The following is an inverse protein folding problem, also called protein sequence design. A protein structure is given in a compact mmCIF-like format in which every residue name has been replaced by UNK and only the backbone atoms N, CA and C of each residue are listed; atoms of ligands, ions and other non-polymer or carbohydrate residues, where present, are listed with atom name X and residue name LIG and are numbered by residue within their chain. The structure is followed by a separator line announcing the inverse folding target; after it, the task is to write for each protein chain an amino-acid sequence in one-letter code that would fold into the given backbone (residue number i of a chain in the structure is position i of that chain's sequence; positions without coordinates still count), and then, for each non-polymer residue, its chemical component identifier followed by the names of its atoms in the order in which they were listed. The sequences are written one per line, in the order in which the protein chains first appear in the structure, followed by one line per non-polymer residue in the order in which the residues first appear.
data_IF_989805043492
#
_entry.id   IF_989805043492
#
_cell.length_a   1.000
_cell.length_b   1.000
_cell.length_c   1.000
_cell.angle_alpha   90.00
_cell.angle_beta   90.00
_cell.angle_gamma   90.00
#
_symmetry.space_group_name_H-M   'P 1'
#
loop_
_entity.id
_entity.type
_entity.pdbx_description
1 polymer ?
#
# COMPACT_ATOMS: atom_id res chain seq x y z
N UNK A 1 -8.88 13.74 4.97
CA UNK A 1 -7.75 13.16 5.34
C UNK A 1 -7.29 14.50 6.77
N UNK A 2 -7.30 15.43 6.58
CA UNK A 2 -7.09 16.32 8.10
C UNK A 2 -8.24 16.46 8.52
N UNK A 3 -9.20 15.64 8.30
CA UNK A 3 -10.48 16.00 9.20
C UNK A 3 -10.45 14.28 9.84
N UNK A 4 -9.54 13.56 9.21
CA UNK A 4 -9.17 12.27 9.96
C UNK A 4 -7.82 12.09 11.04
N UNK A 5 -6.99 13.48 11.02
CA UNK A 5 -5.99 13.85 11.49
C UNK A 5 -5.62 15.03 12.49
N UNK A 6 -5.92 14.13 13.87
CA UNK A 6 -5.76 14.87 15.10
C UNK A 6 -4.23 16.01 15.16
N UNK A 7 -4.47 17.06 15.79
CA UNK A 7 -3.14 16.82 15.63
C UNK A 7 -2.03 16.33 16.87
N UNK A 8 -2.73 15.96 18.03
CA UNK A 8 -2.16 14.95 18.90
C UNK A 8 -1.85 13.32 18.37
N UNK A 9 -2.66 13.27 17.27
CA UNK A 9 -2.14 12.44 16.28
C UNK A 9 -1.11 12.29 15.52
N UNK A 10 -0.36 13.08 15.98
CA UNK A 10 0.82 13.76 14.89
C UNK A 10 2.13 13.58 15.65
N UNK A 11 2.87 12.89 15.73
CA UNK A 11 4.86 12.45 15.80
C UNK A 11 5.54 13.10 15.16
N UNK A 12 6.26 13.54 15.78
CA UNK A 12 7.51 14.40 14.81
C UNK A 12 9.05 13.95 15.39
N UNK A 13 10.15 13.93 14.56
CA UNK A 13 10.90 13.54 15.22
C UNK A 13 11.47 11.86 16.06
N UNK A 14 10.25 10.92 15.67
CA UNK A 14 10.28 9.90 17.06
C UNK A 14 11.68 8.93 16.48
N UNK A 15 11.69 8.16 17.73
CA UNK A 15 13.03 7.31 17.47
C UNK A 15 12.64 6.30 17.94
N UNK A 16 13.27 5.31 16.64
CA UNK A 16 12.40 3.81 17.00
C UNK A 16 12.97 2.83 17.15
N UNK A 17 13.20 1.84 17.52
CA UNK A 17 14.27 0.54 17.90
C UNK A 17 14.63 -0.23 16.28
N UNK A 18 13.14 -0.05 15.19
CA UNK A 18 13.51 -0.79 14.37
C UNK A 18 11.81 -0.42 13.91
N UNK A 19 10.80 -1.45 12.54
CA UNK A 19 10.01 -1.01 12.34
C UNK A 19 8.77 -1.50 13.19
N UNK A 20 8.87 -2.59 14.07
CA UNK A 20 7.62 -3.20 14.99
C UNK A 20 7.67 -2.22 15.79
N UNK A 21 8.85 -1.41 16.50
CA UNK A 21 8.64 -0.14 17.62
C UNK A 21 8.21 1.15 16.68
N UNK A 22 8.20 1.41 15.07
CA UNK A 22 7.73 2.76 14.31
C UNK A 22 6.06 2.02 14.70
N UNK A 23 5.81 0.66 14.08
CA UNK A 23 4.40 0.71 14.18
C UNK A 23 3.77 1.01 15.07
N UNK A 24 3.95 -0.17 15.76
CA UNK A 24 3.53 0.56 17.93
C UNK A 24 3.06 1.99 17.98
N UNK A 25 4.58 2.59 18.01
CA UNK A 25 4.09 4.02 17.99
C UNK A 25 3.14 4.57 17.21
N UNK A 26 2.93 4.29 16.05
CA UNK A 26 2.11 5.05 14.75
C UNK A 26 0.42 4.52 15.49
N UNK A 27 0.73 3.56 16.18
CA UNK A 27 -0.53 2.58 16.76
C UNK A 27 -1.56 3.17 17.95
N UNK A 28 -0.29 3.46 18.79
CA UNK A 28 -0.21 3.94 20.66
C UNK A 28 -1.03 5.39 19.90
N UNK A 29 -0.52 6.09 18.96
CA UNK A 29 -1.33 7.22 18.65
C UNK A 29 -2.99 7.13 17.84
N UNK A 30 -2.79 6.05 17.38
CA UNK A 30 -4.48 5.55 17.24
C UNK A 30 -5.22 5.75 18.67
N UNK A 31 -4.32 4.73 19.54
CA UNK A 31 -4.87 4.19 20.38
C UNK A 31 -5.38 5.66 21.62
N UNK A 32 -4.63 6.52 21.78
CA UNK A 32 -4.85 7.64 22.26
C UNK A 32 -5.92 8.68 22.01
N UNK A 33 -6.29 8.18 20.76
CA UNK A 33 -7.54 8.97 20.08
C UNK A 33 -8.58 8.56 20.39
N UNK A 34 -8.31 7.53 20.48
CA UNK A 34 -10.02 6.01 21.19
C UNK A 34 -10.51 5.87 19.53
N UNK A 35 -9.21 5.92 18.48
CA UNK A 35 -9.46 5.19 17.22
C UNK A 35 -9.46 4.19 16.89
N UNK A 36 -9.07 3.57 17.57
CA UNK A 36 -8.23 1.77 17.66
C UNK A 36 -8.22 1.17 19.16
N UNK A 37 -7.97 0.11 19.74
CA UNK A 37 -7.43 -0.61 20.13
C UNK A 37 -6.40 -1.05 20.28
N UNK A 38 -5.41 -1.20 21.06
CA UNK A 38 -4.23 -2.16 21.33
C UNK A 38 -4.36 -3.64 20.42
N UNK A 39 -5.48 -4.00 19.88
CA UNK A 39 -5.33 -5.16 19.28
C UNK A 39 -5.51 -4.99 18.20
N UNK A 40 -5.62 -3.76 17.44
CA UNK A 40 -5.58 -3.22 16.12
C UNK A 40 -4.32 -3.08 15.98
N UNK A 41 -3.56 -2.91 16.82
CA UNK A 41 -1.96 -2.40 16.44
C UNK A 41 -1.00 -3.15 16.86
N UNK A 42 -1.59 -4.57 17.32
CA UNK A 42 -1.16 -5.77 17.32
C UNK A 42 -0.99 -6.40 15.96
N UNK A 43 -2.61 -6.39 15.32
CA UNK A 43 -3.07 -6.69 14.10
C UNK A 43 -2.30 -6.43 12.96
N UNK A 44 -1.77 -4.54 12.86
CA UNK A 44 -0.86 -4.67 11.94
C UNK A 44 0.50 -5.21 12.21
N UNK A 45 1.18 -4.81 13.26
CA UNK A 45 2.48 -5.91 13.50
C UNK A 45 2.80 -7.42 13.20
N UNK A 46 1.47 -8.26 13.38
CA UNK A 46 0.81 -9.81 12.63
C UNK A 46 1.04 -9.75 11.79
N UNK A 47 0.19 -8.88 11.07
CA UNK A 47 0.04 -8.54 9.54
C UNK A 47 1.70 -8.31 8.71
N UNK A 48 2.46 -7.41 9.58
CA UNK A 48 3.65 -7.40 8.55
C UNK A 48 4.89 -8.64 8.90
N UNK A 49 4.47 -8.79 10.17
CA UNK A 49 4.99 -10.43 10.06
C UNK A 49 4.93 -11.11 9.34
N UNK A 50 3.51 -11.94 9.07
CA UNK A 50 2.92 -13.18 8.70
C UNK A 50 3.31 -12.46 6.34
N UNK A 51 3.18 -10.95 6.00
CA UNK A 51 2.69 -10.63 4.71
C UNK A 51 3.93 -10.35 4.20
N UNK A 52 5.22 -10.10 5.39
CA UNK A 52 6.55 -9.07 4.84
C UNK A 52 6.13 -7.56 5.01
N UNK A 53 6.60 -6.54 4.74
CA UNK A 53 6.77 -4.90 4.46
C UNK A 53 6.01 -4.34 3.39
N UNK A 54 4.36 -5.31 3.31
CA UNK A 54 3.70 -5.11 2.19
C UNK A 54 2.89 -3.44 2.33
N UNK A 55 2.89 -3.24 3.40
CA UNK A 55 2.73 -1.38 3.61
C UNK A 55 3.93 -0.62 3.13
N UNK A 56 4.95 -0.79 2.83
CA UNK A 56 6.04 -0.01 2.38
C UNK A 56 6.25 0.36 1.00
N UNK A 57 5.08 1.36 0.82
CA UNK A 57 4.46 1.51 -0.45
C UNK A 57 5.11 2.53 -1.57
N UNK A 58 6.01 3.28 -0.65
CA UNK A 58 7.09 4.22 -1.45
C UNK A 58 8.16 4.96 -0.71
N UNK A 59 9.00 4.94 -1.33
CA UNK A 59 10.52 5.73 -1.13
C UNK A 59 10.65 6.31 0.08
N UNK A 60 10.76 6.07 1.18
CA UNK A 60 11.26 6.36 2.37
C UNK A 60 9.25 6.59 3.37
N UNK A 61 8.47 5.57 2.92
CA UNK A 61 6.63 5.88 3.36
C UNK A 61 6.38 4.69 3.25
N UNK A 62 5.69 4.56 5.19
CA UNK A 62 4.71 3.02 4.91
C UNK A 62 3.84 3.49 5.59
N UNK A 63 2.65 3.02 4.97
CA UNK A 63 1.22 3.19 5.06
C UNK A 63 0.84 1.51 6.40
N UNK A 64 0.80 1.97 7.26
CA UNK A 64 0.25 0.80 8.24
C UNK A 64 -1.22 0.67 8.67
N UNK A 65 -1.73 -0.19 8.18
CA UNK A 65 -3.64 -0.95 8.26
C UNK A 65 -3.35 -2.11 8.56
N UNK A 66 -4.79 -2.95 9.19
CA UNK A 66 -5.04 -3.97 9.32
C UNK A 66 -6.59 -4.39 9.06
N UNK A 67 -7.06 -5.46 8.35
CA UNK A 67 -8.06 -5.86 8.46
C UNK A 67 -9.17 -5.17 9.40
N UNK A 68 -10.49 -4.62 8.84
CA UNK A 68 -11.35 -3.98 10.02
C UNK A 68 -11.98 -5.38 11.03
N UNK A 69 -11.89 -4.26 12.31
CA UNK A 69 -12.33 -5.39 13.04
C UNK A 69 -13.06 -4.76 14.31
N UNK A 70 -13.83 -5.06 15.56
CA UNK A 70 -14.27 -4.55 16.43
C UNK A 70 -13.44 -3.81 17.45
N UNK A 71 -11.70 -4.11 16.95
CA UNK A 71 -10.82 -3.34 17.72
C UNK A 71 -10.98 -1.48 17.11
N UNK A 72 -11.73 -1.38 15.91
CA UNK A 72 -11.84 -0.21 15.49
C UNK A 72 -13.20 0.84 15.73
N UNK A 73 -12.83 1.53 16.23
CA UNK A 73 -14.40 2.33 16.61
C UNK A 73 -14.41 2.58 16.02
N UNK A 74 -13.76 4.16 15.10
CA UNK A 74 -14.17 5.10 13.90
C UNK A 74 -12.70 4.81 13.54
N UNK A 75 -13.26 5.48 12.10
CA UNK A 75 -12.25 6.14 11.36
C UNK A 75 -11.59 7.07 11.43
N UNK A 76 -9.64 6.85 11.74
CA UNK A 76 -8.71 7.58 11.90
C UNK A 76 -7.09 7.48 11.49
N UNK A 77 -6.69 8.21 11.38
CA UNK A 77 -4.90 8.62 11.24
C UNK A 77 -4.22 8.64 11.94
N UNK A 78 -3.10 8.22 12.06
CA UNK A 78 -2.49 9.02 12.80
C UNK A 78 -0.59 8.82 11.62
N UNK A 79 0.16 10.09 12.35
CA UNK A 79 1.03 10.42 11.35
C UNK A 79 2.40 10.55 12.50
N UNK A 80 3.10 9.47 11.79
CA UNK A 80 4.71 9.23 13.06
C UNK A 80 5.47 9.79 11.73
N UNK A 81 6.20 10.98 11.78
CA UNK A 81 7.81 10.98 10.97
C UNK A 81 8.95 10.61 12.41
N UNK A 82 10.08 10.10 11.58
CA UNK A 82 11.26 9.41 12.49
C UNK A 82 12.18 10.36 12.13
N UNK A 83 12.71 10.70 13.35
CA UNK A 83 14.15 11.21 13.79
C UNK A 83 15.02 10.40 13.11
N UNK A 84 15.45 9.52 12.85
CA UNK A 84 16.13 8.81 11.22
C UNK A 84 15.53 7.61 11.55
N UNK A 85 15.91 7.65 9.42
CA UNK A 85 14.84 6.52 9.10
C UNK A 85 15.31 4.79 9.25
N UNK A 86 14.40 4.46 9.23
CA UNK A 86 14.20 2.55 9.95
C UNK A 86 14.13 1.47 8.52
N UNK A 87 14.67 0.21 8.83
CA UNK A 87 14.83 -0.34 7.75
C UNK A 87 13.38 -1.28 7.92
N UNK A 88 12.27 -1.04 7.04
CA UNK A 88 11.37 -1.97 7.30
C UNK A 88 11.64 -3.55 6.63
N UNK A 89 12.86 -3.96 5.72
CA UNK A 89 13.10 -4.83 4.98
C UNK A 89 12.43 -5.01 3.19
N UNK A 90 12.22 -3.25 3.21
CA UNK A 90 11.85 -3.36 1.95
C UNK A 90 12.38 -2.53 0.81
N UNK A 91 13.19 -3.81 -0.23
CA UNK A 91 14.27 -3.58 -1.16
C UNK A 91 14.62 -2.32 -1.84
N UNK A 92 13.39 -1.52 -2.17
CA UNK A 92 13.35 -0.53 -2.70
C UNK A 92 13.14 1.04 -2.35
N UNK A 93 12.55 0.71 -1.24
CA UNK A 93 11.15 1.68 -0.91
C UNK A 93 12.10 1.89 1.07
N UNK A 94 12.86 1.14 1.37
CA UNK A 94 13.76 1.60 2.43
C UNK A 94 14.97 2.39 2.36
N UNK A 95 15.51 3.12 3.12
CA UNK A 95 14.62 3.47 4.59
C UNK A 95 13.38 3.93 5.03
N UNK A 96 12.47 3.76 5.75
CA UNK A 96 11.01 4.50 6.39
C UNK A 96 11.53 5.11 7.02
N UNK A 97 10.85 6.86 6.88
CA UNK A 97 11.29 7.96 7.88
C UNK A 97 9.73 8.29 7.85
N UNK A 98 8.96 7.86 7.16
CA UNK A 98 7.29 8.57 7.98
C UNK A 98 6.41 7.10 7.91
N UNK A 99 5.40 6.81 8.69
CA UNK A 99 4.59 6.12 9.13
C UNK A 99 3.16 6.45 8.88
N UNK A 100 2.40 6.18 8.07
CA UNK A 100 1.06 6.79 8.44
C UNK A 100 0.31 5.55 8.57
N UNK A 101 -0.41 5.64 10.08
CA UNK A 101 -1.32 4.52 10.29
C UNK A 101 -2.36 5.00 10.06
N UNK A 102 -3.50 3.85 9.65
CA UNK A 102 -5.20 4.58 9.25
C UNK A 102 -6.03 2.85 10.16
N UNK A 103 -7.07 3.18 10.50
CA UNK A 103 -8.37 2.17 10.89
C UNK A 103 -8.82 2.88 10.30
N UNK A 104 -10.02 2.28 9.81
CA UNK A 104 -11.06 2.94 9.02
C UNK A 104 -12.01 1.65 9.42
N UNK A 105 -13.52 2.45 9.67
CA UNK A 105 -14.14 1.70 10.30
C UNK A 105 -15.40 0.81 8.79
N UNK A 106 -15.51 2.00 7.49
CA UNK A 106 -16.25 1.48 6.83
C UNK A 106 -15.12 1.92 5.23
N UNK A 107 -15.37 0.80 4.11
CA UNK A 107 -14.54 1.07 3.09
C UNK A 107 -14.52 2.12 2.05
N UNK A 108 -15.63 2.98 2.17
CA UNK A 108 -15.85 4.17 1.56
C UNK A 108 -14.59 5.47 1.84
N UNK A 109 -14.33 5.31 3.21
CA UNK A 109 -13.59 6.31 4.30
C UNK A 109 -12.19 6.18 3.59
N UNK A 110 -11.92 4.59 4.16
CA UNK A 110 -10.29 3.91 4.02
C UNK A 110 -10.34 4.42 2.31
N UNK A 111 -10.82 4.59 1.20
CA UNK A 111 -10.60 4.51 -0.18
C UNK A 111 -10.56 6.64 -0.53
N UNK A 112 -11.14 6.83 0.17
CA UNK A 112 -10.84 8.49 0.41
C UNK A 112 -9.90 8.53 1.01
N UNK A 113 -9.24 8.05 2.17
CA UNK A 113 -8.16 8.35 2.96
C UNK A 113 -6.96 7.94 2.02
N UNK A 114 -7.12 6.69 1.76
CA UNK A 114 -5.50 6.19 0.29
C UNK A 114 -5.60 7.16 -0.61
N UNK A 115 -6.66 7.42 -1.24
CA UNK A 115 -6.77 8.32 -2.75
C UNK A 115 -5.84 9.80 -2.38
N UNK A 116 -5.94 10.22 -1.30
CA UNK A 116 -5.52 11.96 -0.82
C UNK A 116 -4.28 11.47 -0.08
N UNK A 117 -3.82 10.24 0.04
CA UNK A 117 -2.40 9.71 0.84
C UNK A 117 -1.72 9.46 -0.45
N UNK A 118 -1.79 9.43 -1.54
CA UNK A 118 -1.74 8.95 -2.67
C UNK A 118 -1.04 10.05 -3.57
N UNK A 119 -1.87 11.24 -3.28
CA UNK A 119 -1.69 12.31 -4.07
C UNK A 119 -0.57 13.31 -3.32
N UNK A 120 -0.40 13.09 -1.88
CA UNK A 120 0.81 13.87 -0.86
C UNK A 120 1.76 12.71 -1.16
N UNK A 121 1.94 11.45 -1.20
CA UNK A 121 3.13 10.84 -1.28
C UNK A 121 3.62 10.91 -3.03
N UNK A 122 2.73 11.06 -3.89
CA UNK A 122 3.33 10.93 -5.47
C UNK A 122 4.00 12.42 -5.60
N UNK A 123 3.12 13.63 -4.59
CA UNK A 123 4.09 14.73 -4.84
C UNK A 123 5.56 15.07 -4.54
N UNK A 124 6.47 15.16 -4.51
CA UNK A 124 7.74 15.58 -4.48
C UNK A 124 8.17 16.72 -3.22
N UNK A 125 7.43 18.07 -3.94
CA UNK A 125 7.41 18.97 -3.51
C UNK A 125 6.58 19.12 -1.82
N UNK A 126 5.52 18.06 -2.01
CA UNK A 126 4.98 18.23 -0.58
C UNK A 126 5.58 17.58 -0.01
N UNK A 127 6.47 16.36 0.04
CA UNK A 127 6.65 15.36 0.71
C UNK A 127 8.18 15.94 1.45
N UNK A 128 8.89 16.98 0.52
CA UNK A 128 10.07 17.46 1.32
C UNK A 128 9.80 18.92 2.40
N UNK A 129 8.68 19.11 2.15
CA UNK A 129 7.74 19.98 3.05
C UNK A 129 7.16 19.29 4.33
N UNK A 130 6.98 18.37 4.44
CA UNK A 130 6.46 17.22 5.36
C UNK A 130 7.47 16.88 5.72
N UNK A 131 8.55 16.28 4.95
CA UNK A 131 10.00 16.15 6.01
C UNK A 131 11.24 16.88 6.86
N UNK A 132 10.27 18.31 6.56
CA UNK A 132 10.66 19.51 7.19
C UNK A 132 9.65 20.14 8.23
N UNK A 133 8.90 19.71 7.92
CA UNK A 133 7.58 20.29 9.15
C UNK A 133 7.88 20.58 10.44
N UNK A 134 7.73 21.49 11.02
CA UNK A 134 8.10 22.04 12.56
C UNK A 134 7.17 21.19 13.71
N UNK A 135 6.21 21.29 12.92
CA UNK A 135 5.04 21.04 14.38
C UNK A 135 3.78 20.36 13.45
N UNK A 136 2.76 19.40 13.99
CA UNK A 136 1.76 19.69 14.09
C UNK A 136 0.68 20.25 13.27
N UNK A 137 1.03 21.66 13.70
CA UNK A 137 0.09 22.40 12.70
C UNK A 137 0.73 22.74 11.67
N UNK A 138 1.79 22.62 11.13
CA UNK A 138 2.57 22.69 9.67
C UNK A 138 2.25 21.87 9.04
N UNK A 139 2.16 20.34 9.75
CA UNK A 139 1.75 19.29 8.73
C UNK A 139 0.35 19.72 8.45
N UNK A 140 -0.70 19.72 9.37
CA UNK A 140 -1.99 19.61 9.05
C UNK A 140 -2.20 20.74 7.52
N UNK A 141 -1.83 22.18 7.68
CA UNK A 141 -1.49 23.22 6.90
C UNK A 141 -0.97 22.32 5.30
N UNK A 142 0.00 21.65 5.79
CA UNK A 142 0.62 21.26 4.24
C UNK A 142 -0.31 20.15 3.34
N UNK A 143 -1.17 19.48 4.37
CA UNK A 143 -2.34 18.33 4.03
C UNK A 143 -3.24 18.87 3.22
N UNK A 144 -3.70 20.06 4.16
CA UNK A 144 -5.09 20.75 3.64
C UNK A 144 -4.92 21.63 2.36
N UNK A 145 -3.54 21.97 1.85
CA UNK A 145 -3.51 22.51 0.50
C UNK A 145 -3.73 21.58 -0.21
N UNK A 146 -3.43 20.48 -0.33
CA UNK A 146 -3.04 19.27 -1.43
C UNK A 146 -4.75 18.83 -1.65
N UNK A 147 -5.58 19.25 -0.66
CA UNK A 147 -7.19 18.97 -0.91
C UNK A 147 -7.63 20.05 -1.52
N UNK A 148 -6.56 21.14 -1.95
CA UNK A 148 -7.55 22.12 -2.57
C UNK A 148 -7.19 21.86 -3.66
N UNK A 149 -8.11 21.71 -5.20
CA UNK A 149 -7.94 22.01 -6.32
C UNK A 149 -6.58 22.94 -7.16
N UNK A 150 -5.38 22.71 -7.09
CA UNK A 150 -4.22 23.12 -7.86
C UNK A 150 -4.18 22.37 -8.94
N UNK A 151 -3.79 23.16 -10.26
CA UNK A 151 -3.98 22.77 -11.59
C UNK A 151 -2.76 22.16 -11.27
N UNK A 152 -2.01 20.98 -11.86
CA UNK A 152 -0.52 20.39 -11.96
C UNK A 152 -0.19 20.56 -13.21
N UNK A 153 1.09 20.95 -13.99
CA UNK A 153 1.44 20.34 -15.53
C UNK A 153 2.10 19.01 -14.82
N UNK A 154 2.21 18.43 -16.45
CA UNK A 154 2.46 17.15 -16.78
C UNK A 154 3.79 16.61 -16.35
N UNK A 155 4.02 15.03 -15.76
CA UNK A 155 5.72 14.91 -15.68
C UNK A 155 6.25 14.06 -17.11
N UNK A 156 7.26 14.20 -17.14
CA UNK A 156 8.48 13.54 -18.10
C UNK A 156 9.01 12.16 -17.32
N UNK A 157 9.78 11.31 -18.51
CA UNK A 157 9.61 10.36 -18.36
C UNK A 157 10.58 9.88 -17.76
N UNK A 158 10.73 8.30 -17.17
CA UNK A 158 11.59 7.88 -16.68
C UNK A 158 12.72 6.77 -17.41
N UNK A 159 14.05 6.48 -17.25
CA UNK A 159 14.90 5.82 -18.04
C UNK A 159 15.78 4.91 -17.02
N UNK A 160 15.87 3.75 -17.47
CA UNK A 160 15.49 2.37 -16.78
C UNK A 160 17.25 2.14 -16.96
N UNK A 161 18.32 1.36 -16.05
CA UNK A 161 19.40 0.25 -16.08
C UNK A 161 19.82 -0.58 -14.89
N UNK A 162 19.39 -2.05 -15.33
CA UNK A 162 20.12 -2.95 -14.81
C UNK A 162 20.64 -3.22 -13.27
N UNK A 163 20.28 -4.69 -12.91
CA UNK A 163 20.88 -5.88 -12.91
C UNK A 163 22.01 -6.14 -11.54
N UNK A 164 21.46 -7.01 -10.86
CA UNK A 164 21.98 -7.86 -10.42
C UNK A 164 21.84 -8.85 -9.10
N UNK A 165 21.05 -10.17 -8.57
CA UNK A 165 21.58 -10.86 -7.83
C UNK A 165 22.12 -11.61 -6.72
N UNK A 166 21.21 -11.71 -5.76
CA UNK A 166 21.28 -13.05 -5.04
C UNK A 166 20.73 -13.32 -3.62
N UNK A 167 20.12 -14.15 -3.81
CA UNK A 167 19.53 -15.21 -2.58
C UNK A 167 17.98 -14.80 -1.50
N UNK A 168 16.89 -15.29 -1.63
CA UNK A 168 16.27 -14.89 -0.86
C UNK A 168 15.23 -15.89 -0.38
N UNK A 169 14.32 -15.95 0.70
CA UNK A 169 13.31 -16.01 0.93
C UNK A 169 12.33 -14.88 1.05
N UNK A 170 10.92 -14.69 0.95
CA UNK A 170 10.53 -14.03 0.75
C UNK A 170 10.08 -12.16 0.88
N UNK A 171 10.48 -11.20 0.52
CA UNK A 171 10.06 -9.82 0.39
C UNK A 171 9.34 -9.40 -0.97
N UNK A 172 8.70 -8.51 -0.15
CA UNK A 172 7.65 -7.87 -1.52
C UNK A 172 8.12 -7.25 -2.85
N UNK A 173 7.76 -7.38 -4.27
CA UNK A 173 8.01 -7.01 -5.12
C UNK A 173 7.01 -5.87 -6.09
N UNK A 174 6.21 -5.27 -5.39
CA UNK A 174 5.27 -4.50 -6.06
C UNK A 174 4.45 -4.61 -7.48
N UNK A 175 4.57 -5.94 -7.87
CA UNK A 175 3.98 -6.76 -8.71
C UNK A 175 2.87 -7.73 -8.87
N UNK A 176 1.76 -7.36 -9.56
CA UNK A 176 0.60 -8.34 -9.94
C UNK A 176 0.65 -9.09 -10.74
N UNK A 177 0.53 -10.12 -11.47
CA UNK A 177 0.26 -11.06 -12.91
C UNK A 177 -0.62 -11.40 -12.62
N UNK A 178 -1.75 -11.00 -13.86
CA UNK A 178 -2.78 -11.29 -14.21
C UNK A 178 -2.55 -12.43 -15.54
N UNK A 179 -2.97 -13.84 -15.57
CA UNK A 179 -2.94 -14.88 -15.74
C UNK A 179 -4.05 -15.84 -17.22
N UNK A 180 -4.18 -16.13 -18.10
CA UNK A 180 -4.40 -16.33 -19.20
C UNK A 180 -4.49 -17.77 -19.74
N UNK A 181 -5.74 -18.41 -20.16
CA UNK A 181 -4.97 -19.70 -20.60
C UNK A 181 -4.66 -19.14 -22.67
N UNK A 182 -3.93 -19.64 -23.28
CA UNK A 182 -3.58 -19.05 -24.51
C UNK A 182 -3.67 -18.06 -25.36
N UNK A 183 -4.56 -16.88 -24.86
CA UNK A 183 -5.35 -15.72 -25.52
C UNK A 183 -5.03 -14.32 -24.88
N UNK A 184 -3.87 -13.32 -25.46
CA UNK A 184 -3.80 -12.01 -25.07
C UNK A 184 -4.95 -11.37 -24.48
N UNK A 185 -6.01 -11.54 -25.35
CA UNK A 185 -7.26 -10.56 -24.83
C UNK A 185 -7.57 -10.76 -23.49
N UNK A 186 -7.96 -11.75 -23.22
CA UNK A 186 -8.57 -11.83 -21.60
C UNK A 186 -7.67 -11.58 -20.29
N UNK A 187 -6.21 -11.96 -20.05
CA UNK A 187 -5.51 -11.33 -19.63
C UNK A 187 -5.60 -9.58 -19.39
N UNK A 188 -5.08 -9.27 -20.65
CA UNK A 188 -5.26 -7.56 -20.80
C UNK A 188 -6.74 -7.15 -20.72
N UNK A 189 -7.81 -7.96 -20.85
CA UNK A 189 -8.69 -7.02 -19.84
C UNK A 189 -8.88 -7.25 -18.19
N UNK A 190 -8.44 -8.29 -17.71
CA UNK A 190 -8.30 -8.42 -16.09
C UNK A 190 -7.32 -6.73 -15.83
N UNK A 191 -5.92 -7.09 -16.33
CA UNK A 191 -4.87 -6.14 -16.22
C UNK A 191 -5.42 -5.05 -16.24
N UNK A 192 -5.89 -4.66 -17.35
CA UNK A 192 -6.76 -3.11 -17.57
C UNK A 192 -7.66 -3.18 -16.47
N UNK A 193 -8.62 -3.77 -15.88
CA UNK A 193 -9.33 -3.51 -14.62
C UNK A 193 -8.96 -3.63 -13.43
N UNK A 194 -7.28 -4.31 -13.39
CA UNK A 194 -6.39 -4.24 -12.31
C UNK A 194 -6.43 -2.54 -12.00
N UNK A 195 -5.24 -2.21 -13.35
CA UNK A 195 -5.04 -1.43 -13.09
C UNK A 195 -5.71 -0.01 -13.52
N UNK A 196 -7.12 -0.28 -13.58
CA UNK A 196 -8.36 0.99 -13.68
C UNK A 196 -8.68 1.06 -12.28
N UNK A 197 -8.64 -0.03 -11.53
CA UNK A 197 -8.96 -0.06 -9.66
C UNK A 197 -7.87 0.92 -8.89
N UNK A 198 -6.32 0.25 -9.22
CA UNK A 198 -5.34 0.65 -8.60
C UNK A 198 -4.95 2.03 -8.98
N UNK A 199 -5.65 2.89 -10.13
CA UNK A 199 -6.05 4.50 -10.86
C UNK A 199 -6.35 5.19 -10.12
N UNK A 200 -7.96 4.36 -9.68
CA UNK A 200 -8.77 4.96 -8.67
C UNK A 200 -8.21 5.01 -7.20
N UNK A 201 -7.91 4.16 -6.97
CA UNK A 201 -7.00 4.67 -5.51
C UNK A 201 -6.21 5.11 -5.46
N UNK A 202 -5.36 5.70 -6.70
CA UNK A 202 -4.25 6.77 -6.70
C UNK A 202 -2.64 5.86 -6.67
N UNK A 203 -2.70 4.42 -6.88
CA UNK A 203 -1.53 3.37 -6.75
C UNK A 203 -0.70 2.71 -7.82
N UNK A 204 -1.60 3.15 -8.99
CA UNK A 204 -1.30 3.19 -10.40
C UNK A 204 0.45 3.03 -10.84
N UNK A 205 0.98 4.12 -10.00
CA UNK A 205 2.84 4.99 -10.06
C UNK A 205 3.23 3.64 -9.73
N UNK A 206 2.68 3.01 -8.92
CA UNK A 206 3.40 2.21 -7.44
C UNK A 206 3.79 0.54 -7.66
N UNK A 207 2.19 0.01 -8.13
CA UNK A 207 2.21 -1.29 -8.34
C UNK A 207 2.03 -1.44 -9.73
N UNK A 208 2.96 -2.76 -10.17
CA UNK A 208 3.22 -3.13 -11.81
C UNK A 208 2.17 -4.63 -12.09
N UNK A 209 1.80 -4.01 -12.89
CA UNK A 209 0.97 -5.36 -13.38
C UNK A 209 1.14 -5.74 -14.41
N UNK A 210 1.55 -7.20 -14.64
CA UNK A 210 1.70 -7.71 -15.90
C UNK A 210 0.76 -8.65 -16.26
N UNK A 211 0.71 -8.56 -17.23
CA UNK A 211 -0.46 -9.73 -18.15
C UNK A 211 0.60 -10.94 -18.57
N UNK A 212 0.56 -11.96 -18.83
CA UNK A 212 1.34 -13.05 -19.32
C UNK A 212 0.25 -14.50 -19.24
N UNK A 213 0.84 -15.43 -20.14
CA UNK A 213 0.42 -16.82 -20.62
C UNK A 213 0.42 -17.62 -19.26
N UNK A 214 -0.11 -18.92 -18.88
CA UNK A 214 0.08 -19.90 -17.94
C UNK A 214 1.26 -20.55 -17.88
N UNK A 215 2.02 -20.83 -19.11
CA UNK A 215 3.90 -21.69 -19.19
C UNK A 215 4.68 -20.41 -18.44
N UNK A 216 4.76 -18.92 -19.27
CA UNK A 216 5.00 -17.91 -18.46
C UNK A 216 5.32 -17.10 -17.13
N UNK A 217 3.84 -18.07 -16.71
CA UNK A 217 3.11 -17.52 -14.94
C UNK A 217 3.89 -18.74 -14.63
N UNK A 218 4.12 -20.04 -14.27
CA UNK A 218 4.74 -21.00 -13.89
C UNK A 218 6.60 -20.86 -13.93
N UNK A 219 6.96 -20.26 -14.76
CA UNK A 219 8.30 -19.64 -14.53
C UNK A 219 8.90 -18.45 -13.54
N UNK A 220 7.73 -17.54 -13.84
CA UNK A 220 7.71 -16.26 -13.28
C UNK A 220 7.18 -16.21 -12.16
N UNK A 221 6.24 -17.28 -11.74
CA UNK A 221 5.41 -17.03 -10.12
C UNK A 221 6.23 -16.38 -9.14
N UNK A 222 7.75 -16.53 -8.32
CA UNK A 222 8.09 -15.84 -7.72
C UNK A 222 8.70 -14.26 -7.67
N UNK A 223 7.99 -13.99 -9.20
CA UNK A 223 8.49 -12.76 -9.48
C UNK A 223 7.57 -11.72 -9.35
N UNK A 224 6.31 -11.96 -8.68
CA UNK A 224 4.93 -11.09 -8.12
C UNK A 224 4.70 -11.40 -6.93
N UNK A 225 3.57 -10.67 -6.46
CA UNK A 225 3.38 -10.99 -5.15
C UNK A 225 1.87 -11.32 -4.84
N UNK A 226 1.14 -11.22 -6.05
CA UNK A 226 -0.16 -11.91 -6.20
C UNK A 226 -0.34 -12.44 -7.72
N UNK A 227 -1.04 -13.00 -7.72
CA UNK A 227 -1.69 -14.11 -8.98
C UNK A 227 -3.24 -13.45 -9.45
N UNK A 228 -3.70 -13.23 -9.79
CA UNK A 228 -5.09 -12.93 -10.54
C UNK A 228 -5.37 -13.52 -11.49
N UNK A 229 -6.46 -14.27 -11.28
CA UNK A 229 -6.61 -15.54 -12.90
C UNK A 229 -8.10 -15.97 -12.69
N UNK A 230 -8.39 -16.60 -14.06
CA UNK A 230 -9.99 -17.33 -13.66
C UNK A 230 -10.00 -18.66 -13.17
N UNK A 231 -10.79 -19.07 -13.06
CA UNK A 231 -11.06 -20.58 -11.91
C UNK A 231 -10.38 -21.62 -12.48
N UNK A 232 -10.41 -21.85 -13.93
CA UNK A 232 -9.98 -22.51 -15.09
C UNK A 232 -8.57 -22.49 -15.13
N UNK A 233 -8.22 -21.24 -15.15
CA UNK A 233 -6.72 -20.84 -15.03
C UNK A 233 -5.58 -21.13 -13.71
N UNK A 234 -6.66 -20.97 -12.82
CA UNK A 234 -5.69 -21.55 -11.20
C UNK A 234 -5.76 -22.98 -11.51
N UNK A 235 -6.46 -23.86 -11.78
CA UNK A 235 -6.77 -25.12 -12.07
C UNK A 235 -5.44 -25.54 -12.65
N UNK A 236 -5.24 -24.96 -13.65
CA UNK A 236 -4.04 -25.38 -14.90
C UNK A 236 -2.50 -25.06 -14.14
N UNK A 237 -2.70 -24.03 -13.30
CA UNK A 237 -1.46 -23.30 -12.78
C UNK A 237 -1.60 -24.14 -11.51
N UNK A 238 -2.12 -24.37 -10.40
CA UNK A 238 -1.51 -25.59 -9.72
C UNK A 238 -1.10 -24.60 -8.78
N UNK A 239 -0.86 -25.27 -7.57
CA UNK A 239 0.17 -24.42 -6.43
C UNK A 239 1.58 -23.53 -6.83
N UNK A 240 1.60 -22.40 -6.95
CA UNK A 240 3.00 -22.10 -7.64
C UNK A 240 3.53 -21.26 -6.02
N UNK A 241 3.38 -21.15 -4.67
CA UNK A 241 3.80 -20.81 -3.39
C UNK A 241 3.86 -19.03 -3.61
N UNK A 242 2.94 -18.61 -4.38
CA UNK A 242 2.86 -16.84 -4.62
C UNK A 242 1.00 -17.34 -3.86
N UNK A 243 0.13 -16.45 -3.47
CA UNK A 243 -1.29 -15.92 -3.35
C UNK A 243 -1.23 -15.93 -4.79
N UNK A 244 -2.63 -16.57 -4.98
CA UNK A 244 -3.78 -16.53 -6.18
C UNK A 244 -4.90 -16.13 -5.78
N UNK A 245 -5.61 -15.44 -6.28
CA UNK A 245 -7.12 -14.89 -6.33
C UNK A 245 -7.63 -15.07 -7.76
N UNK A 246 -9.02 -15.85 -7.50
CA UNK A 246 -9.54 -16.33 -8.81
C UNK A 246 -10.78 -15.25 -8.72
N UNK A 247 -10.90 -14.82 -10.61
CA UNK A 247 -11.82 -13.35 -10.64
C UNK A 247 -12.61 -14.11 -11.89
N UNK A 248 -13.81 -14.47 -11.84
CA UNK A 248 -14.66 -15.01 -12.38
C UNK A 248 -15.30 -14.06 -13.76
N UNK A 249 -15.31 -12.42 -13.44
CA UNK A 249 -15.74 -11.41 -14.25
C UNK A 249 -14.42 -10.45 -14.22
N UNK A 250 -13.77 -10.30 -15.52
CA UNK A 250 -12.46 -9.65 -15.29
C UNK A 250 -13.00 -8.27 -15.87
N UNK A 251 -14.15 -7.73 -16.25
CA UNK A 251 -14.17 -6.44 -16.39
C UNK A 251 -15.35 -5.73 -15.06
N UNK A 252 -15.54 -6.69 -14.06
CA UNK A 252 -16.17 -6.30 -12.68
C UNK A 252 -14.71 -5.54 -12.11
N UNK A 253 -14.94 -4.53 -12.17
CA UNK A 253 -14.13 -3.66 -11.41
C UNK A 253 -14.82 -3.73 -9.85
N UNK A 254 -15.49 -3.92 -9.62
CA UNK A 254 -16.39 -4.17 -7.93
C UNK A 254 -15.49 -5.57 -7.19
N UNK A 255 -15.47 -6.24 -8.31
CA UNK A 255 -14.64 -7.82 -8.26
C UNK A 255 -13.38 -7.70 -8.02
N UNK A 256 -12.79 -7.33 -8.72
CA UNK A 256 -11.19 -6.82 -9.26
C UNK A 256 -10.83 -5.85 -7.30
N UNK A 257 -12.02 -4.85 -7.17
CA UNK A 257 -11.43 -4.20 -6.13
C UNK A 257 -11.92 -4.79 -5.34
N UNK A 258 -12.74 -5.79 -4.41
CA UNK A 258 -12.36 -6.85 -3.09
C UNK A 258 -11.68 -7.40 -3.22
N UNK A 259 -11.38 -8.40 -4.44
CA UNK A 259 -10.21 -9.18 -4.52
C UNK A 259 -8.86 -8.59 -4.01
N UNK A 260 -8.59 -7.24 -4.34
CA UNK A 260 -7.13 -6.56 -4.40
C UNK A 260 -7.61 -6.00 -2.83
N UNK A 261 -8.53 -5.86 -2.45
CA UNK A 261 -8.69 -5.15 -0.95
C UNK A 261 -8.72 -6.56 -0.18
N UNK A 262 -9.27 -7.48 -0.08
CA UNK A 262 -8.77 -8.59 0.76
C UNK A 262 -7.37 -9.63 0.76
N UNK A 263 -6.87 -8.86 -0.49
CA UNK A 263 -5.34 -9.25 -0.86
C UNK A 263 -4.39 -8.46 0.01
N UNK A 264 -4.70 -7.12 0.42
CA UNK A 264 -3.70 -5.84 0.90
C UNK A 264 -4.39 -5.81 2.22
N UNK A 265 -5.54 -6.58 2.81
CA UNK A 265 -5.69 -6.42 4.10
C UNK A 265 -6.45 -5.30 3.99
N UNK A 266 -7.15 -4.69 3.27
CA UNK A 266 -7.90 -3.27 2.84
C UNK A 266 -9.35 -3.70 2.97
#
# INVERSE_FOLDING_TARGET
MVSLLAPTAIRLDATAQGWEDAVRQAGALLESEGVATSDYTRAMVDSIHTNGPYIVLAPGFAFAHARPSEAVHRTGLSWLRLAEPVEFGHKRNDPVELVVAMAAADSTEHQAAMAQLAKVVSSKPTMERLRTAPDAEAVLAILAETTSPRTAPAPEPANHAEQRSTTGRSLTKDHIMTVCGNGVGTSLFLKNTVEGVLQKWGWGPFITVEATDTVSAKGKAKECDLIMTSGEIGKTLGDLGVPMVIIENFTSEQEVDAALREMYDI
#
